data_IF_939725526978
#
_entry.id   IF_939725526978
#
_cell.length_a   1.000
_cell.length_b   1.000
_cell.length_c   1.000
_cell.angle_alpha   90.00
_cell.angle_beta   90.00
_cell.angle_gamma   90.00
#
_symmetry.space_group_name_H-M   'P 1'
#
loop_
_entity.id
_entity.type
_entity.pdbx_description
1 polymer ?
#
# COMPACT_ATOMS: atom_id res chain seq x y z
N UNK A 1 4.49 -20.99 0.22
CA UNK A 1 2.75 -21.66 -0.06
C UNK A 1 4.03 -22.78 -0.94
N UNK A 2 2.83 -23.59 -1.56
CA UNK A 2 3.10 -24.90 -2.65
C UNK A 2 2.80 -24.51 -3.49
N UNK A 3 3.49 -24.77 -4.71
CA UNK A 3 3.45 -24.66 -6.24
C UNK A 3 1.81 -25.49 -6.29
N UNK A 4 1.17 -24.76 -7.15
CA UNK A 4 0.07 -25.72 -7.62
C UNK A 4 -0.51 -26.45 -8.93
N UNK A 5 -0.36 -27.38 -9.37
CA UNK A 5 -1.03 -27.87 -10.19
C UNK A 5 -1.31 -27.39 -11.36
N UNK A 6 -2.10 -26.33 -10.94
CA UNK A 6 -3.06 -25.13 -11.53
C UNK A 6 -2.08 -23.92 -11.72
N UNK A 7 -0.82 -23.57 -11.51
CA UNK A 7 -0.43 -22.38 -11.56
C UNK A 7 0.06 -22.61 -13.35
N UNK A 8 -0.17 -21.59 -14.09
CA UNK A 8 -0.04 -21.17 -15.51
C UNK A 8 1.33 -21.56 -16.20
N UNK A 9 2.64 -21.30 -14.94
CA UNK A 9 3.63 -21.49 -15.06
C UNK A 9 4.50 -22.83 -14.12
N UNK A 10 3.20 -23.73 -14.78
CA UNK A 10 4.29 -25.14 -14.08
C UNK A 10 5.47 -25.58 -15.00
N UNK A 11 6.47 -26.57 -14.17
CA UNK A 11 6.52 -26.40 -12.70
C UNK A 11 6.61 -25.43 -12.16
N UNK A 12 6.14 -25.00 -11.34
CA UNK A 12 6.36 -23.65 -10.61
C UNK A 12 7.80 -23.77 -9.85
N UNK A 13 8.46 -22.63 -9.98
CA UNK A 13 9.97 -22.94 -9.07
C UNK A 13 9.78 -22.47 -7.85
N UNK A 14 8.53 -21.70 -7.53
CA UNK A 14 8.18 -20.82 -6.36
C UNK A 14 6.64 -20.95 -5.23
N UNK A 15 6.57 -20.92 -4.98
CA UNK A 15 4.96 -20.15 -4.89
C UNK A 15 5.13 -18.53 -4.73
N UNK A 16 3.73 -17.87 -5.05
CA UNK A 16 3.94 -16.44 -5.48
C UNK A 16 3.16 -15.87 -4.81
N UNK A 17 2.77 -16.52 -3.43
CA UNK A 17 2.18 -16.19 -2.22
C UNK A 17 3.30 -15.99 -0.89
N UNK A 18 4.83 -15.92 -0.97
CA UNK A 18 4.97 -15.51 -0.01
C UNK A 18 5.32 -13.80 0.00
N UNK A 19 5.69 -13.75 1.23
CA UNK A 19 6.13 -12.17 1.61
C UNK A 19 6.87 -11.58 1.56
N UNK A 20 8.17 -13.08 0.95
CA UNK A 20 9.18 -12.39 -0.34
C UNK A 20 9.76 -12.94 -1.11
N UNK A 21 10.15 -12.55 -2.17
CA UNK A 21 10.73 -13.03 -3.40
C UNK A 21 11.76 -13.87 -3.38
N UNK A 22 12.27 -14.79 -4.67
CA UNK A 22 13.37 -15.29 -4.05
C UNK A 22 14.66 -15.11 -3.87
N UNK A 23 15.14 -13.70 -4.07
CA UNK A 23 16.20 -13.18 -3.62
C UNK A 23 15.60 -12.17 -2.66
N UNK A 24 14.87 -12.85 -1.48
CA UNK A 24 14.48 -12.33 -0.37
C UNK A 24 14.20 -11.04 -0.29
N UNK A 25 13.83 -10.25 -1.04
CA UNK A 25 12.96 -8.58 -1.37
C UNK A 25 11.79 -8.40 -0.39
N UNK A 26 11.40 -8.00 -0.18
CA UNK A 26 10.25 -7.64 0.62
C UNK A 26 9.04 -6.90 -0.50
N UNK A 27 7.80 -7.85 -0.38
CA UNK A 27 6.83 -7.38 -0.91
C UNK A 27 6.19 -6.57 0.14
N UNK A 28 4.67 -5.98 -0.88
CA UNK A 28 3.99 -4.78 0.34
C UNK A 28 3.64 -5.55 1.74
N UNK A 29 3.16 -6.72 1.27
CA UNK A 29 2.69 -7.46 2.30
C UNK A 29 3.55 -8.04 3.42
N UNK A 30 5.05 -7.72 2.99
CA UNK A 30 5.98 -8.02 4.35
C UNK A 30 5.76 -6.69 5.29
N UNK A 31 5.74 -5.74 4.60
CA UNK A 31 5.37 -4.21 5.41
C UNK A 31 4.22 -4.21 6.30
N UNK A 32 3.51 -4.86 5.99
CA UNK A 32 1.71 -4.70 6.47
C UNK A 32 2.54 -5.35 8.09
N UNK A 33 3.02 -6.87 7.69
CA UNK A 33 3.32 -7.79 9.00
C UNK A 33 4.14 -7.03 9.83
N UNK A 34 5.50 -6.29 8.95
CA UNK A 34 6.18 -5.79 10.25
C UNK A 34 5.73 -4.43 10.69
N UNK A 35 4.55 -3.97 9.96
CA UNK A 35 4.35 -2.51 10.97
C UNK A 35 3.23 -2.94 12.20
N UNK A 36 3.02 -4.36 12.75
CA UNK A 36 2.02 -5.29 13.30
C UNK A 36 2.88 -5.94 14.67
N UNK A 37 4.01 -6.79 13.97
CA UNK A 37 4.75 -7.47 14.83
C UNK A 37 5.91 -7.32 15.81
N UNK A 38 7.05 -6.20 14.43
CA UNK A 38 7.47 -5.42 14.91
C UNK A 38 7.60 -4.36 15.96
N UNK A 39 8.47 -4.39 17.43
CA UNK A 39 8.15 -3.55 18.29
C UNK A 39 9.70 -2.40 18.24
N UNK A 40 10.59 -2.92 17.52
CA UNK A 40 11.90 -2.02 17.46
C UNK A 40 12.29 -1.27 16.74
N UNK A 41 11.63 -1.59 15.60
CA UNK A 41 11.43 -0.50 14.56
C UNK A 41 10.00 0.22 14.32
N UNK A 42 9.92 1.25 13.64
CA UNK A 42 9.06 1.92 13.32
C UNK A 42 8.51 1.57 11.45
N UNK A 43 7.47 1.39 11.42
CA UNK A 43 7.10 1.52 9.47
C UNK A 43 6.15 1.78 9.31
N UNK A 44 6.85 2.83 7.95
CA UNK A 44 6.00 3.31 7.33
C UNK A 44 6.30 2.85 6.00
N UNK A 45 5.14 2.44 5.18
CA UNK A 45 5.39 1.88 3.53
C UNK A 45 4.06 2.20 3.19
N UNK A 46 4.09 3.04 1.73
CA UNK A 46 3.38 3.62 1.21
C UNK A 46 2.78 2.64 0.10
N UNK A 47 1.74 2.43 -0.63
CA UNK A 47 1.40 1.60 -1.87
C UNK A 47 0.47 2.18 -2.42
N UNK A 48 0.17 1.71 -3.60
CA UNK A 48 1.09 1.17 -4.54
C UNK A 48 2.06 2.12 -4.81
N UNK A 49 3.17 1.54 -5.74
CA UNK A 49 4.09 2.82 -6.48
C UNK A 49 3.20 3.95 -7.07
N UNK A 50 4.07 4.61 -7.53
CA UNK A 50 3.89 5.98 -8.03
C UNK A 50 4.12 6.28 -9.58
N UNK A 51 4.15 5.12 -10.21
CA UNK A 51 4.56 5.49 -11.58
C UNK A 51 3.67 4.64 -12.59
N UNK A 52 2.51 5.49 -13.19
CA UNK A 52 1.38 5.21 -13.65
C UNK A 52 1.14 6.09 -14.89
N UNK A 53 1.81 5.59 -16.07
CA UNK A 53 1.86 6.49 -17.81
C UNK A 53 0.09 6.47 -18.15
N UNK A 54 -0.55 5.53 -17.70
CA UNK A 54 -1.99 5.39 -18.04
C UNK A 54 -3.43 5.76 -17.40
N UNK A 55 -2.87 6.43 -16.37
CA UNK A 55 -3.54 6.54 -15.06
C UNK A 55 -3.78 8.38 -14.40
N UNK A 56 -3.26 8.73 -15.38
CA UNK A 56 -3.25 10.30 -14.95
C UNK A 56 -4.59 10.78 -14.96
N UNK A 57 -5.25 11.39 -13.75
CA UNK A 57 -6.18 11.63 -13.09
C UNK A 57 -7.47 10.67 -13.08
N UNK A 58 -7.36 9.48 -13.03
CA UNK A 58 -7.89 8.39 -12.69
C UNK A 58 -7.78 8.03 -11.27
N UNK A 59 -8.92 7.86 -10.60
CA UNK A 59 -9.17 7.35 -9.11
C UNK A 59 -7.85 5.84 -9.21
N UNK A 60 -6.84 5.98 -8.43
CA UNK A 60 -5.79 5.06 -7.78
C UNK A 60 -5.81 4.90 -5.96
N UNK A 61 -6.48 4.24 -5.54
CA UNK A 61 -6.60 4.13 -3.97
C UNK A 61 -4.66 3.85 -3.69
N UNK A 62 -4.74 4.56 -2.73
CA UNK A 62 -3.70 4.76 -2.07
C UNK A 62 -3.84 3.99 -0.62
N UNK A 63 -2.72 3.15 0.38
CA UNK A 63 -2.53 2.47 1.65
C UNK A 63 -1.45 2.91 1.72
N UNK A 64 -1.20 2.85 3.17
CA UNK A 64 0.30 2.77 3.87
C UNK A 64 -0.48 2.12 5.14
N UNK A 65 0.97 1.20 5.15
CA UNK A 65 1.00 0.42 6.58
C UNK A 65 1.94 0.78 7.07
N UNK A 66 1.90 0.56 8.66
CA UNK A 66 2.38 1.19 9.23
C UNK A 66 1.99 1.18 10.63
N UNK A 67 3.17 1.21 11.81
CA UNK A 67 2.37 0.93 13.49
C UNK A 67 1.44 2.23 13.73
N UNK A 68 1.96 3.56 13.09
CA UNK A 68 1.09 4.84 13.91
C UNK A 68 -0.47 4.73 14.00
N UNK A 69 -0.52 5.00 14.46
CA UNK A 69 -2.08 5.10 14.53
C UNK A 69 -2.91 5.76 13.35
N UNK A 70 -2.25 7.04 13.00
CA UNK A 70 -3.01 8.07 12.36
C UNK A 70 -2.11 8.62 10.77
N UNK A 71 -2.47 8.83 10.00
CA UNK A 71 -1.45 9.99 9.20
C UNK A 71 -2.13 10.17 7.77
N UNK A 72 -1.84 11.83 7.03
CA UNK A 72 -2.21 12.53 6.37
C UNK A 72 -1.26 11.99 5.51
N UNK A 73 -2.29 11.69 4.07
CA UNK A 73 -1.76 11.91 2.81
C UNK A 73 -1.26 13.38 1.52
N UNK A 74 -0.59 13.44 1.03
CA UNK A 74 -0.22 14.47 0.19
C UNK A 74 0.13 13.91 -1.19
N UNK A 75 -0.75 14.56 -2.50
CA UNK A 75 -0.13 13.99 -3.60
C UNK A 75 -0.13 15.84 -4.21
N UNK A 76 1.43 16.13 -4.66
CA UNK A 76 2.10 17.18 -4.96
C UNK A 76 2.20 18.19 -3.71
N UNK A 77 2.29 17.71 -2.58
CA UNK A 77 1.96 18.34 -1.38
C UNK A 77 0.41 19.37 -1.00
N UNK A 78 -0.61 18.32 -2.08
CA UNK A 78 -2.03 18.63 -1.79
C UNK A 78 -2.48 17.64 -0.72
N UNK A 79 -2.77 18.00 0.61
CA UNK A 79 -3.58 17.14 1.13
C UNK A 79 -4.60 16.27 0.66
N UNK A 80 -4.93 15.26 0.87
CA UNK A 80 -5.34 14.57 0.54
C UNK A 80 -6.66 13.74 2.27
N UNK A 81 -6.34 14.39 3.13
CA UNK A 81 -7.25 14.09 4.01
C UNK A 81 -6.23 13.79 5.22
N UNK A 82 -6.12 13.24 6.34
CA UNK A 82 -5.28 13.02 7.88
C UNK A 82 -6.68 11.90 8.30
N UNK A 83 -6.08 10.45 8.21
CA UNK A 83 -7.17 9.78 8.99
C UNK A 83 -6.93 8.73 9.64
N UNK A 84 -7.46 8.10 10.50
CA UNK A 84 -6.96 7.42 11.58
C UNK A 84 -7.18 5.84 11.41
N UNK A 85 -6.13 4.96 12.33
CA UNK A 85 -6.71 3.03 12.09
C UNK A 85 -8.12 2.70 12.86
N UNK A 86 -8.94 2.17 12.23
CA UNK A 86 -10.26 2.06 12.66
C UNK A 86 -10.33 0.91 14.05
N UNK A 87 -9.12 1.06 15.00
CA UNK A 87 -9.35 0.28 15.95
C UNK A 87 -10.86 0.06 16.87
N UNK A 88 -11.70 -1.24 16.96
CA UNK A 88 -12.55 -1.18 17.62
C UNK A 88 -14.04 -1.27 17.03
N UNK A 89 -14.11 -0.74 15.55
CA UNK A 89 -15.15 0.01 15.06
C UNK A 89 -15.93 -0.57 13.97
N UNK A 90 -16.58 -1.75 13.63
CA UNK A 90 -17.03 -2.22 12.14
C UNK A 90 -17.63 -1.22 11.17
N UNK A 91 -16.76 -0.31 10.97
CA UNK A 91 -17.51 0.78 9.77
C UNK A 91 -18.06 0.35 9.04
N UNK A 92 -19.27 -0.15 8.25
CA UNK A 92 -19.83 -0.19 7.10
C UNK A 92 -19.61 0.83 6.33
N UNK A 93 -18.75 0.73 5.89
CA UNK A 93 -18.08 1.84 4.73
C UNK A 93 -19.21 1.98 3.78
N UNK A 94 -20.12 2.75 3.39
CA UNK A 94 -21.38 2.93 2.50
C UNK A 94 -20.35 3.67 1.62
N UNK A 95 -19.84 4.17 1.24
CA UNK A 95 -19.50 5.32 0.05
C UNK A 95 -18.18 5.20 -0.26
N UNK A 96 -17.85 4.53 -1.71
CA UNK A 96 -17.16 4.61 -2.69
C UNK A 96 -17.03 3.89 -3.66
N UNK A 97 -17.56 4.16 -4.65
CA UNK A 97 -17.64 2.95 -5.77
C UNK A 97 -16.31 3.12 -6.78
N UNK A 98 -15.91 2.35 -5.98
CA UNK A 98 -14.25 1.96 -7.27
C UNK A 98 -14.87 1.18 -8.29
N UNK A 99 -14.26 1.46 -10.10
CA UNK A 99 -15.04 0.76 -10.65
C UNK A 99 -14.61 -0.86 -10.99
N UNK A 100 -14.38 -1.49 -9.79
CA UNK A 100 -14.75 -2.85 -9.64
C UNK A 100 -15.94 -2.94 -9.12
N UNK A 101 -17.13 -2.25 -8.38
CA UNK A 101 -18.60 -1.96 -7.79
C UNK A 101 -19.40 -2.17 -8.45
N UNK A 102 -19.13 -1.76 -9.69
CA UNK A 102 -20.30 -2.42 -10.85
C UNK A 102 -20.68 -3.39 -11.39
N UNK A 103 -19.75 -4.38 -10.85
CA UNK A 103 -19.80 -5.73 -11.57
C UNK A 103 -19.84 -6.66 -9.80
N UNK A 104 -19.82 -6.30 -8.86
CA UNK A 104 -20.65 -7.17 -7.95
C UNK A 104 -21.34 -7.18 -7.31
N UNK A 105 -22.06 -8.09 -7.14
CA UNK A 105 -23.65 -7.98 -6.76
C UNK A 105 -24.05 -7.62 -5.33
N UNK A 106 -25.11 -7.28 -4.84
CA UNK A 106 -25.10 -6.39 -3.32
C UNK A 106 -24.33 -7.15 -2.23
N UNK A 107 -24.43 -8.52 -2.13
CA UNK A 107 -24.09 -9.30 -1.25
C UNK A 107 -22.80 -9.47 -1.24
N UNK A 108 -22.05 -9.85 -2.84
CA UNK A 108 -20.34 -9.45 -2.48
C UNK A 108 -20.01 -8.17 -2.02
N UNK A 109 -20.94 -6.88 -2.52
CA UNK A 109 -20.10 -6.00 -2.35
C UNK A 109 -20.49 -5.39 -0.75
N UNK A 110 -21.44 -6.15 0.22
CA UNK A 110 -21.11 -6.08 1.68
C UNK A 110 -19.99 -6.63 2.08
N UNK A 111 -19.65 -7.88 1.46
CA UNK A 111 -18.95 -9.10 2.69
C UNK A 111 -17.37 -8.06 2.23
N UNK A 112 -17.03 -7.38 0.73
CA UNK A 112 -16.45 -6.86 0.37
C UNK A 112 -15.98 -6.12 1.39
N UNK A 113 -17.09 -4.64 1.48
CA UNK A 113 -17.23 -3.43 2.44
C UNK A 113 -16.43 -4.41 4.08
N UNK A 114 -17.18 -5.94 4.48
CA UNK A 114 -16.70 -6.08 5.80
C UNK A 114 -15.28 -6.54 5.62
N UNK A 115 -15.11 -6.95 4.71
CA UNK A 115 -13.50 -7.19 4.87
C UNK A 115 -12.46 -6.38 4.90
N UNK A 116 -12.59 -5.25 4.21
CA UNK A 116 -12.24 -3.70 3.96
C UNK A 116 -12.21 -3.64 5.57
N UNK A 117 -12.91 -3.42 5.95
CA UNK A 117 -13.09 -2.78 7.26
C UNK A 117 -12.56 -3.37 8.73
N UNK A 118 -12.04 -5.10 8.43
CA UNK A 118 -11.77 -5.34 9.39
C UNK A 118 -9.83 -5.28 8.85
N UNK A 119 -9.84 -4.88 7.80
CA UNK A 119 -8.06 -4.94 7.11
C UNK A 119 -7.82 -3.42 7.70
N UNK A 120 -8.97 -2.78 7.91
CA UNK A 120 -8.58 -0.80 8.33
C UNK A 120 -7.93 -0.91 9.53
N UNK A 121 -8.19 -1.86 10.40
CA UNK A 121 -7.35 -1.93 11.70
C UNK A 121 -6.46 -1.70 11.76
N UNK A 122 -5.09 -2.26 10.50
CA UNK A 122 -3.96 -2.49 10.61
C UNK A 122 -3.28 -1.65 9.17
N UNK A 123 -4.32 -0.99 8.79
CA UNK A 123 -3.62 0.05 7.79
C UNK A 123 -4.29 1.06 7.57
N UNK A 124 -4.12 1.89 6.71
CA UNK A 124 -4.75 3.47 6.38
C UNK A 124 -4.68 3.49 4.90
N UNK A 125 -5.90 3.63 4.88
CA UNK A 125 -5.92 3.84 3.48
C UNK A 125 -7.05 5.21 2.86
N UNK A 126 -6.96 5.80 1.54
CA UNK A 126 -7.50 6.80 1.11
C UNK A 126 -7.80 6.17 -0.18
N UNK A 127 -9.14 5.91 -0.47
CA UNK A 127 -10.00 5.02 -1.60
C UNK A 127 -10.07 6.53 -2.70
N UNK A 128 -10.09 7.51 -2.83
CA UNK A 128 -10.69 8.47 -4.01
C UNK A 128 -9.37 9.40 -4.35
N UNK A 129 -7.80 9.19 -4.37
CA UNK A 129 -6.69 9.34 -4.83
C UNK A 129 -6.85 9.81 -5.94
N UNK A 130 -6.93 10.82 -6.93
CA UNK A 130 -6.49 10.67 -8.25
C UNK A 130 -5.05 10.82 -8.36
N UNK A 131 -4.54 10.14 -9.54
CA UNK A 131 -2.98 9.80 -10.03
C UNK A 131 -2.91 10.99 -10.17
N UNK A 132 -1.71 11.77 -10.38
CA UNK A 132 -1.26 13.16 -10.78
C UNK A 132 0.51 12.41 -10.83
N UNK A 133 1.36 12.50 -11.85
CA UNK A 133 2.83 12.62 -12.00
C UNK A 133 3.60 13.49 -10.39
N UNK A 134 4.44 12.95 -10.18
CA UNK A 134 5.26 13.54 -9.20
C UNK A 134 5.68 13.28 -7.55
N UNK A 135 5.48 13.69 -6.77
CA UNK A 135 5.10 13.24 -4.99
C UNK A 135 4.01 12.36 -4.54
N UNK A 136 4.34 11.57 -4.40
CA UNK A 136 3.28 10.53 -3.12
C UNK A 136 3.87 10.98 -1.77
N UNK A 137 3.20 11.54 -0.84
CA UNK A 137 4.04 11.88 0.47
C UNK A 137 2.45 11.16 1.63
N UNK A 138 3.00 10.56 2.55
CA UNK A 138 2.88 10.24 3.99
C UNK A 138 2.94 10.87 5.00
N UNK A 139 2.71 11.59 6.11
CA UNK A 139 3.48 12.05 7.07
C UNK A 139 2.24 11.22 8.38
N UNK A 140 2.71 10.75 9.41
CA UNK A 140 2.22 9.83 10.45
C UNK A 140 2.50 10.46 11.58
N UNK A 141 1.71 10.71 12.56
CA UNK A 141 1.12 10.87 13.78
C UNK A 141 1.67 10.15 14.91
N UNK A 142 1.90 10.25 16.05
CA UNK A 142 1.71 9.58 17.18
C UNK A 142 0.18 9.76 17.96
N UNK A 143 -0.13 9.01 18.85
CA UNK A 143 -0.97 8.92 19.64
C UNK A 143 -1.76 10.74 20.23
N UNK A 144 -0.52 10.92 20.51
CA UNK A 144 -0.89 12.69 20.64
C UNK A 144 -0.94 13.59 19.80
N UNK A 145 -1.00 12.85 18.71
CA UNK A 145 -1.02 13.57 17.33
C UNK A 145 0.37 14.92 16.66
N UNK A 146 1.39 14.73 17.63
CA UNK A 146 2.55 15.27 17.23
C UNK A 146 2.87 13.77 15.76
N UNK A 147 3.34 15.43 14.63
CA UNK A 147 4.33 14.51 13.64
C UNK A 147 5.30 13.79 14.17
N UNK A 148 5.57 12.64 13.39
CA UNK A 148 6.67 11.56 14.12
C UNK A 148 7.69 11.46 12.64
N UNK A 149 7.41 10.60 11.54
CA UNK A 149 8.11 10.16 10.25
C UNK A 149 7.34 10.53 8.76
N UNK A 150 7.80 10.99 8.15
CA UNK A 150 7.27 10.76 6.67
C UNK A 150 7.44 9.72 5.95
N UNK A 151 7.09 9.32 4.66
CA UNK A 151 7.49 8.47 3.31
C UNK A 151 7.32 9.49 2.16
N UNK A 152 8.46 9.17 1.52
CA UNK A 152 7.92 10.13 -0.23
C UNK A 152 8.55 8.61 -0.93
N UNK A 153 7.11 8.81 -2.05
CA UNK A 153 7.67 8.21 -3.34
C UNK A 153 7.33 9.15 -4.54
N UNK A 154 7.69 8.58 -5.39
CA UNK A 154 8.27 10.03 -6.84
C UNK A 154 7.41 9.03 -8.43
N UNK A 155 7.15 9.93 -8.23
CA UNK A 155 6.95 9.16 -10.19
C UNK A 155 8.12 9.57 -10.80
N UNK A 156 8.59 7.95 -10.98
CA UNK A 156 9.89 7.68 -12.02
C UNK A 156 10.25 8.44 -13.29
N UNK A 157 11.03 9.00 -13.40
CA UNK A 157 11.37 9.81 -15.09
C UNK A 157 12.19 8.69 -15.96
N UNK A 158 12.02 8.60 -17.13
CA UNK A 158 12.73 7.89 -18.20
C UNK A 158 13.74 7.60 -17.61
N UNK A 159 14.68 6.27 -17.43
CA UNK A 159 15.66 5.57 -17.49
C UNK A 159 17.16 6.62 -18.69
N UNK A 160 17.76 6.86 -17.72
CA UNK A 160 19.21 7.81 -18.33
C UNK A 160 19.96 7.21 -18.80
N UNK A 161 20.45 6.41 -17.57
CA UNK A 161 21.67 5.22 -17.61
C UNK A 161 21.64 4.39 -16.34
N UNK A 162 22.14 3.39 -16.64
CA UNK A 162 22.91 2.22 -15.62
C UNK A 162 24.09 2.55 -14.95
N UNK A 163 24.29 2.42 -13.83
CA UNK A 163 25.28 2.51 -12.87
C UNK A 163 25.71 1.17 -12.09
N UNK A 164 26.85 0.64 -12.34
CA UNK A 164 27.07 -0.66 -11.88
C UNK A 164 28.24 -0.67 -10.98
N UNK A 165 27.23 -0.16 -9.56
CA UNK A 165 28.78 -0.33 -8.39
C UNK A 165 29.09 -1.79 -8.16
N UNK A 166 30.44 -2.03 -8.81
CA UNK A 166 31.29 -3.34 -8.30
C UNK A 166 31.92 -3.17 -7.03
N UNK A 167 31.94 -4.16 -6.44
CA UNK A 167 33.06 -3.97 -5.26
C UNK A 167 34.23 -4.58 -6.36
N UNK A 168 35.47 -3.48 -6.01
CA UNK A 168 36.77 -3.93 -6.66
C UNK A 168 37.21 -5.61 -6.35
N UNK A 169 37.28 -6.03 -6.98
CA UNK A 169 37.71 -7.77 -7.11
C UNK A 169 39.27 -7.36 -6.35
N UNK A 170 39.50 -8.04 -5.25
CA UNK A 170 41.08 -7.98 -4.79
C UNK A 170 41.50 -9.36 -4.94
#
# INVERSE_FOLDING_TARGET
GEPTPYDEYWPSRSSYFGICDLACLPKDRFYLYRSIWNTEEHTVHLLPHWTWHDRVGKITPVYCYTDYPEAELFVNGKSQGRIKKQIGQTQIMTSGKTNWDEQMSQEDGIRYAREQSILDRYRLRWNDVKYEPGELKVVCYDKYGNKTCEKVVMTATKAKALKLDAPEVV
#
